data_IF_138945893205
#
_entry.id   IF_138945893205
#
_cell.length_a   1.000
_cell.length_b   1.000
_cell.length_c   1.000
_cell.angle_alpha   90.00
_cell.angle_beta   90.00
_cell.angle_gamma   90.00
#
_symmetry.space_group_name_H-M   'P 1'
#
loop_
_entity.id
_entity.type
_entity.pdbx_description
1 polymer ?
#
# COMPACT_ATOMS: atom_id res chain seq x y z
N UNK A 1 13.41 25.13 -1.84
CA UNK A 1 12.62 24.06 -2.86
C UNK A 1 13.90 23.86 -3.74
N UNK A 2 14.82 24.28 -4.43
CA UNK A 2 15.09 24.10 -5.48
C UNK A 2 15.90 22.82 -5.36
N UNK A 3 16.57 22.17 -4.40
CA UNK A 3 17.84 20.84 -4.73
C UNK A 3 16.49 19.45 -4.54
N UNK A 4 15.43 19.47 -4.05
CA UNK A 4 14.67 17.92 -4.32
C UNK A 4 14.10 17.76 -5.39
N UNK A 5 14.70 16.60 -5.85
CA UNK A 5 14.01 16.32 -7.31
C UNK A 5 12.74 15.58 -7.00
N UNK A 6 12.38 14.54 -6.06
CA UNK A 6 11.21 14.21 -5.27
C UNK A 6 10.74 14.80 -4.56
N UNK A 7 9.37 14.85 -4.33
CA UNK A 7 7.97 15.46 -2.99
C UNK A 7 6.78 14.84 -3.35
N UNK A 8 6.56 14.53 -1.95
CA UNK A 8 5.38 13.29 -1.79
C UNK A 8 5.04 12.87 -0.73
N UNK A 9 3.59 13.08 -0.60
CA UNK A 9 3.08 12.45 0.81
C UNK A 9 3.04 11.04 0.26
N UNK A 10 3.13 9.90 1.27
CA UNK A 10 2.66 8.63 0.86
C UNK A 10 3.35 8.07 2.47
N UNK A 11 2.35 6.58 2.51
CA UNK A 11 2.70 5.25 3.28
C UNK A 11 3.58 4.15 3.17
N UNK A 12 4.58 4.86 4.33
CA UNK A 12 5.85 3.87 4.47
C UNK A 12 4.84 2.58 4.41
N UNK A 13 4.82 1.43 3.47
CA UNK A 13 4.04 -0.44 3.52
C UNK A 13 5.33 -1.37 3.78
N UNK A 14 6.83 -0.70 3.51
CA UNK A 14 7.60 -1.73 3.20
C UNK A 14 8.71 -1.50 3.80
N UNK A 15 9.02 -1.60 4.58
CA UNK A 15 11.06 -1.32 5.68
C UNK A 15 11.89 -2.74 5.20
N UNK A 16 12.57 -2.34 4.37
CA UNK A 16 13.85 -3.69 3.97
C UNK A 16 14.83 -3.37 5.04
N UNK A 17 15.86 -4.28 4.85
CA UNK A 17 16.88 -4.17 5.08
C UNK A 17 17.89 -3.11 4.30
N UNK A 18 18.68 -2.75 5.22
CA UNK A 18 19.72 -1.58 4.72
C UNK A 18 19.17 -0.28 4.36
N UNK A 19 17.87 -0.13 4.99
CA UNK A 19 17.45 1.64 5.07
C UNK A 19 16.89 1.63 3.95
N UNK A 20 16.63 1.04 2.39
CA UNK A 20 15.57 1.18 2.20
C UNK A 20 13.82 0.99 2.21
N UNK A 21 13.24 2.16 1.47
CA UNK A 21 11.57 1.78 2.51
C UNK A 21 10.94 1.71 1.07
N UNK A 22 9.74 1.18 1.07
CA UNK A 22 9.32 1.43 -0.05
C UNK A 22 7.55 2.14 0.34
N UNK A 23 7.14 2.95 -0.14
CA UNK A 23 6.16 3.85 -0.38
C UNK A 23 4.58 3.72 -1.17
N UNK A 24 3.78 3.76 -0.73
CA UNK A 24 2.49 3.74 -1.50
C UNK A 24 2.31 5.45 -1.45
N UNK A 25 1.76 5.68 -2.38
CA UNK A 25 2.24 7.57 -2.86
C UNK A 25 0.31 7.58 -2.95
N UNK A 26 0.36 8.85 -1.84
CA UNK A 26 -1.01 8.96 -2.10
C UNK A 26 -1.11 10.74 -2.77
N UNK A 27 -0.17 11.53 -2.65
CA UNK A 27 -0.14 12.50 -3.61
C UNK A 27 0.88 12.94 -4.00
N UNK A 28 1.45 13.50 -4.86
CA UNK A 28 3.02 13.94 -5.71
C UNK A 28 3.23 15.40 -6.19
N UNK A 29 4.28 15.96 -5.80
CA UNK A 29 4.32 17.59 -6.25
C UNK A 29 5.53 17.17 -6.69
N UNK A 30 6.11 16.72 -7.29
CA UNK A 30 7.71 16.75 -7.68
C UNK A 30 7.87 14.69 -8.06
N UNK A 31 8.28 14.51 -9.03
CA UNK A 31 9.25 13.68 -9.62
C UNK A 31 8.90 12.71 -9.89
N UNK A 32 7.51 12.17 -9.16
CA UNK A 32 6.85 10.79 -8.84
C UNK A 32 5.72 10.67 -10.01
N UNK A 33 5.67 9.84 -10.87
CA UNK A 33 4.75 9.51 -11.29
C UNK A 33 3.98 7.95 -11.68
N UNK A 34 4.20 7.22 -10.44
CA UNK A 34 4.34 5.80 -9.99
C UNK A 34 3.10 5.64 -8.66
N UNK A 35 2.88 4.68 -8.24
CA UNK A 35 2.05 4.67 -7.44
C UNK A 35 2.87 4.11 -5.83
N UNK A 36 3.62 3.10 -6.18
CA UNK A 36 4.83 3.05 -5.47
C UNK A 36 6.23 3.53 -5.48
N UNK A 37 6.98 4.14 -4.37
CA UNK A 37 8.53 4.88 -4.82
C UNK A 37 9.22 3.86 -4.01
N UNK A 38 10.36 3.65 -4.51
CA UNK A 38 11.86 3.31 -2.76
C UNK A 38 12.26 4.63 -3.13
N UNK A 39 12.87 5.40 -1.83
CA UNK A 39 13.57 5.78 -1.36
C UNK A 39 14.68 5.18 -0.23
N UNK A 40 15.64 5.49 -0.07
CA UNK A 40 16.32 5.25 1.00
C UNK A 40 16.41 6.22 2.12
N UNK A 41 16.68 5.74 3.70
CA UNK A 41 16.97 6.59 4.48
C UNK A 41 18.18 7.25 4.96
N UNK A 42 18.55 7.99 5.64
CA UNK A 42 19.23 8.72 5.79
C UNK A 42 20.19 7.86 7.32
N UNK A 43 20.06 7.31 7.52
CA UNK A 43 20.50 5.93 8.40
C UNK A 43 20.30 6.46 10.30
N UNK A 44 19.91 7.68 10.13
CA UNK A 44 19.74 8.42 11.81
C UNK A 44 18.22 8.26 12.10
N UNK A 45 17.54 8.87 11.05
CA UNK A 45 15.78 8.73 11.22
C UNK A 45 15.11 7.58 10.32
N UNK A 46 15.44 6.56 10.61
CA UNK A 46 14.55 5.25 9.56
C UNK A 46 12.90 5.55 9.85
N UNK A 47 11.86 5.24 8.54
CA UNK A 47 10.88 5.34 8.62
C UNK A 47 10.17 4.17 9.33
N UNK A 48 9.34 4.63 9.90
CA UNK A 48 8.18 3.51 10.56
C UNK A 48 7.57 3.01 9.68
N UNK A 49 6.64 1.83 9.90
CA UNK A 49 5.81 1.02 9.01
C UNK A 49 4.54 1.18 9.35
N UNK A 50 3.57 1.50 8.23
CA UNK A 50 2.32 2.46 8.29
C UNK A 50 2.21 3.53 8.72
N UNK A 51 3.32 4.27 9.03
CA UNK A 51 3.09 5.49 9.32
C UNK A 51 3.01 6.58 7.81
N UNK A 52 2.34 7.31 7.44
CA UNK A 52 2.36 8.68 6.58
C UNK A 52 3.10 9.78 7.06
N UNK A 53 4.24 9.71 5.77
CA UNK A 53 5.02 10.55 5.83
C UNK A 53 5.08 12.06 4.89
N UNK A 54 5.36 13.13 4.85
CA UNK A 54 5.79 14.00 4.01
C UNK A 54 7.26 13.83 3.27
N UNK A 55 7.67 13.45 2.17
CA UNK A 55 8.86 13.04 1.88
C UNK A 55 9.45 13.73 0.54
N UNK A 56 10.84 14.30 1.25
CA UNK A 56 11.68 14.91 0.55
C UNK A 56 12.96 14.39 0.07
N UNK A 57 13.19 14.02 -1.25
CA UNK A 57 14.22 13.50 -1.85
C UNK A 57 15.21 13.93 -3.18
N UNK A 58 16.19 13.31 -2.96
CA UNK A 58 17.04 13.85 -4.05
C UNK A 58 17.74 12.43 -4.25
N UNK A 59 18.40 12.81 -5.58
CA UNK A 59 19.52 11.78 -6.01
C UNK A 59 20.94 12.04 -5.32
N UNK A 60 21.52 10.81 -4.81
CA UNK A 60 22.75 11.05 -3.93
C UNK A 60 23.72 9.55 -4.74
N UNK A 61 25.16 9.67 -4.94
CA UNK A 61 26.16 8.74 -5.28
C UNK A 61 24.68 7.38 -6.02
N UNK A 62 23.78 8.03 -7.01
CA UNK A 62 23.06 7.11 -7.75
C UNK A 62 21.79 6.44 -7.73
N UNK A 63 21.79 6.53 -6.08
CA UNK A 63 20.51 6.20 -5.10
C UNK A 63 19.87 7.36 -4.66
N UNK A 64 18.12 7.60 -4.72
CA UNK A 64 17.12 8.28 -4.36
C UNK A 64 17.10 7.88 -2.70
N UNK A 65 17.96 8.95 -1.89
CA UNK A 65 17.88 9.46 -0.75
C UNK A 65 17.03 10.25 -0.07
N UNK A 66 16.67 10.26 1.09
CA UNK A 66 15.63 11.23 1.75
C UNK A 66 16.83 12.41 1.77
N UNK A 67 16.52 13.85 2.07
CA UNK A 67 17.39 14.88 2.27
C UNK A 67 17.15 15.36 3.89
N UNK A 68 18.84 15.03 4.73
CA UNK A 68 18.04 15.47 6.03
C UNK A 68 18.03 16.62 6.78
N UNK A 69 18.14 17.58 5.82
CA UNK A 69 18.13 19.42 5.87
C UNK A 69 16.29 19.56 5.87
N UNK A 70 15.67 18.95 6.23
CA UNK A 70 14.62 19.63 7.25
C UNK A 70 13.25 20.12 6.30
N UNK A 71 12.44 18.81 5.77
CA UNK A 71 11.14 18.91 5.91
C UNK A 71 10.41 17.57 5.70
N UNK A 72 11.58 16.50 5.22
CA UNK A 72 10.94 15.11 5.68
C UNK A 72 10.45 14.53 7.49
N UNK A 73 9.67 13.94 7.38
CA UNK A 73 9.07 13.54 8.09
C UNK A 73 7.41 13.24 8.48
N UNK A 74 7.18 12.72 9.68
CA UNK A 74 5.86 12.38 9.91
C UNK A 74 4.77 13.18 9.75
N UNK A 75 3.59 13.33 8.34
CA UNK A 75 2.86 13.73 7.99
C UNK A 75 2.44 15.47 8.86
N UNK A 76 1.17 14.41 10.26
CA UNK A 76 1.16 15.35 11.30
C UNK A 76 1.83 16.35 11.94
N UNK A 77 3.24 15.92 11.39
CA UNK A 77 4.34 17.09 11.98
C UNK A 77 5.10 17.77 11.38
N UNK A 78 5.13 16.81 10.21
CA UNK A 78 5.96 17.61 8.92
C UNK A 78 5.02 19.00 8.43
N UNK A 79 4.14 18.70 7.82
CA UNK A 79 3.08 19.80 7.17
C UNK A 79 3.05 20.52 7.56
N UNK A 80 2.95 21.09 8.72
CA UNK A 80 2.79 22.53 8.91
C UNK A 80 3.77 23.29 9.29
N UNK A 81 5.18 22.61 9.40
CA UNK A 81 6.23 23.24 9.85
C UNK A 81 6.72 23.57 7.75
N UNK A 82 6.39 22.37 6.76
CA UNK A 82 6.92 22.37 5.81
C UNK A 82 5.75 22.94 5.11
N UNK A 83 4.58 23.43 5.25
CA UNK A 83 3.40 24.78 4.60
C UNK A 83 3.97 25.81 5.16
N UNK A 84 4.19 26.58 6.25
CA UNK A 84 4.78 27.75 6.64
C UNK A 84 6.01 28.47 5.69
N UNK A 85 6.88 27.64 5.54
CA UNK A 85 8.42 27.82 5.00
C UNK A 85 8.57 27.92 3.96
N UNK A 86 7.50 27.22 2.66
CA UNK A 86 7.76 27.09 1.33
C UNK A 86 6.49 27.86 0.97
N UNK A 87 6.47 28.50 -0.71
CA UNK A 87 5.74 28.38 -1.21
C UNK A 87 5.16 27.29 -2.08
N UNK A 88 4.93 26.10 -1.60
CA UNK A 88 4.14 24.87 -2.03
C UNK A 88 2.50 25.41 -2.03
N UNK A 89 2.28 25.84 -3.15
CA UNK A 89 1.26 26.46 -3.73
C UNK A 89 0.43 25.15 -3.40
N UNK A 90 -0.52 24.48 -2.74
CA UNK A 90 -1.18 23.39 -2.76
C UNK A 90 -2.15 23.41 -4.28
N UNK A 91 -1.36 22.69 -5.08
CA UNK A 91 -2.06 22.31 -6.20
C UNK A 91 -3.48 21.52 -5.69
N UNK A 92 -3.88 21.64 -4.95
CA UNK A 92 -5.21 20.76 -4.61
C UNK A 92 -5.61 20.11 -5.95
N UNK A 93 -5.50 18.89 -5.97
CA UNK A 93 -6.50 18.06 -7.24
C UNK A 93 -7.55 18.94 -6.58
N UNK A 94 -8.87 18.50 -7.69
CA UNK A 94 -10.32 19.06 -7.27
C UNK A 94 -10.60 18.18 -6.44
N UNK A 95 -11.69 18.63 -5.47
CA UNK A 95 -11.84 17.57 -4.31
C UNK A 95 -12.46 16.83 -5.09
N UNK A 96 -11.64 15.35 -4.89
CA UNK A 96 -12.04 14.09 -5.05
C UNK A 96 -13.22 14.32 -3.93
N UNK A 97 -14.32 14.37 -5.17
CA UNK A 97 -15.35 14.16 -4.47
C UNK A 97 -15.52 12.80 -3.68
N UNK A 98 -15.81 12.44 -2.39
CA UNK A 98 -15.64 11.84 -1.08
C UNK A 98 -15.68 10.14 -1.50
N UNK A 99 -14.97 9.33 -2.52
CA UNK A 99 -14.83 8.60 -3.28
C UNK A 99 -15.30 7.91 -1.87
N UNK A 100 -16.77 7.30 -1.74
CA UNK A 100 -17.60 6.43 -0.54
C UNK A 100 -16.44 5.55 -0.41
N UNK A 101 -15.60 5.35 0.56
CA UNK A 101 -15.37 3.96 1.28
C UNK A 101 -16.13 2.80 0.15
N UNK A 102 -15.03 2.10 -0.19
CA UNK A 102 -16.08 0.84 -0.50
C UNK A 102 -16.55 0.21 0.93
N UNK A 103 -17.65 0.83 1.34
CA UNK A 103 -18.30 -0.25 2.08
C UNK A 103 -18.40 -1.71 1.44
N UNK A 104 -17.27 -2.34 2.86
CA UNK A 104 -17.07 -3.58 2.59
C UNK A 104 -18.45 -3.89 2.59
N UNK A 105 -18.79 -4.70 1.64
CA UNK A 105 -19.89 -5.89 0.86
C UNK A 105 -19.19 -6.64 1.69
N UNK A 106 -20.04 -7.18 2.73
CA UNK A 106 -20.12 -8.31 3.39
C UNK A 106 -21.49 -9.27 2.77
N UNK A 107 -20.82 -9.39 1.12
CA UNK A 107 -21.37 -10.33 0.00
C UNK A 107 -20.66 -11.68 0.74
N UNK A 108 -21.48 -12.37 0.97
CA UNK A 108 -21.64 -14.41 1.81
C UNK A 108 -20.96 -14.77 0.10
N UNK A 109 -19.90 -14.86 -0.57
CA UNK A 109 -19.15 -15.57 -1.45
C UNK A 109 -18.44 -16.42 -0.38
N UNK A 110 -19.24 -17.58 -0.41
CA UNK A 110 -18.38 -19.36 0.41
C UNK A 110 -17.15 -18.88 -0.58
N UNK A 111 -15.73 -19.01 0.03
CA UNK A 111 -14.99 -19.08 -0.78
C UNK A 111 -15.07 -20.52 -1.45
N UNK A 112 -14.38 -19.94 -3.05
CA UNK A 112 -14.41 -21.05 -3.97
C UNK A 112 -14.26 -22.96 -3.78
N UNK A 113 -13.78 -22.89 -2.97
CA UNK A 113 -13.12 -23.73 -1.82
C UNK A 113 -14.60 -24.78 -1.25
N UNK A 114 -15.10 -24.27 -0.50
CA UNK A 114 -16.41 -24.78 -0.21
C UNK A 114 -17.21 -25.47 -0.81
N UNK A 115 -17.60 -24.94 -1.78
CA UNK A 115 -18.49 -25.68 -3.45
C UNK A 115 -17.83 -26.61 -3.80
N UNK A 116 -16.28 -26.61 -3.83
CA UNK A 116 -15.69 -27.90 -4.03
C UNK A 116 -15.16 -29.18 -3.21
N UNK A 117 -15.44 -29.20 -1.87
CA UNK A 117 -15.53 -29.94 -0.68
C UNK A 117 -16.69 -30.56 -1.18
N UNK A 118 -17.75 -29.73 -0.88
CA UNK A 118 -19.29 -30.13 -0.84
C UNK A 118 -19.76 -31.19 -2.38
N UNK A 119 -19.16 -30.58 -3.10
CA UNK A 119 -19.45 -31.58 -4.49
C UNK A 119 -18.74 -32.82 -4.44
N UNK A 120 -17.47 -32.91 -3.73
CA UNK A 120 -16.31 -34.06 -3.63
C UNK A 120 -17.48 -34.60 -2.55
N UNK A 121 -17.72 -34.76 -1.55
CA UNK A 121 -18.32 -35.29 -0.75
C UNK A 121 -19.98 -35.76 -0.68
N UNK A 122 -20.55 -35.09 -2.55
CA UNK A 122 -21.59 -35.54 -2.58
C UNK A 122 -21.47 -37.05 -3.78
N UNK A 123 -20.40 -36.57 -4.23
CA UNK A 123 -19.91 -37.69 -5.09
C UNK A 123 -19.59 -38.65 -4.57
N UNK A 124 -18.61 -39.01 -3.46
CA UNK A 124 -18.09 -39.92 -2.64
C UNK A 124 -19.36 -40.66 -2.14
N UNK A 125 -20.44 -40.15 -1.74
CA UNK A 125 -21.98 -40.87 -1.29
C UNK A 125 -22.73 -41.72 -2.10
N UNK A 126 -22.93 -40.98 -3.57
CA UNK A 126 -23.34 -41.54 -4.23
C UNK A 126 -22.54 -42.66 -5.25
N UNK A 127 -21.53 -42.80 -5.13
CA UNK A 127 -20.21 -44.36 -5.48
C UNK A 127 -20.93 -45.41 -4.00
N UNK A 128 -20.67 -44.85 -3.34
CA UNK A 128 -21.14 -45.41 -2.24
C UNK A 128 -22.63 -46.52 -2.02
N UNK A 129 -23.36 -45.37 -2.06
CA UNK A 129 -24.76 -45.73 -2.30
C UNK A 129 -24.82 -47.00 -3.84
N UNK A 130 -24.79 -46.78 -4.81
CA UNK A 130 -24.76 -47.27 -5.94
C UNK A 130 -24.03 -48.62 -5.92
N UNK A 131 -22.34 -49.15 -5.52
CA UNK A 131 -21.98 -50.04 -4.84
C UNK A 131 -22.85 -50.86 -3.71
N UNK A 132 -23.09 -50.24 -2.51
CA UNK A 132 -24.16 -51.14 -1.77
C UNK A 132 -25.29 -51.40 -2.92
N UNK A 133 -26.05 -50.56 -3.90
CA UNK A 133 -27.05 -50.94 -4.43
C UNK A 133 -26.93 -52.22 -5.62
N UNK A 134 -25.54 -52.27 -6.06
CA UNK A 134 -24.73 -53.32 -6.61
C UNK A 134 -24.85 -54.69 -5.75
N UNK A 135 -23.98 -54.55 -4.20
CA UNK A 135 -23.48 -56.01 -3.63
C UNK A 135 -24.78 -56.24 -3.17
N UNK A 136 -26.14 -55.34 -2.98
CA UNK A 136 -27.76 -56.22 -2.14
C UNK A 136 -28.35 -56.67 -3.19
N UNK A 137 -27.77 -56.62 -4.71
CA UNK A 137 -28.84 -57.02 -6.27
C UNK A 137 -27.55 -58.16 -6.49
N UNK A 138 -26.58 -58.77 -6.31
CA UNK A 138 -26.57 -60.14 -6.19
C UNK A 138 -26.20 -60.74 -5.09
#
# INVERSE_FOLDING_TARGET
MDHSTVVFKGKAVEIKKDGLTVFRIDEAWKGVNTQQFEIYDNGWDPFIKDTVYLVFGSVQEGKLRMNLCGRTGPWDHAREAAMKDSGIKSIKPDPIMEAEQPKQQMGNTLPATIVIIAVALLLLVLVVLIRRKRMRRQ
#
